data_IF_941817988362
#
_entry.id   IF_941817988362
#
_cell.length_a   1.000
_cell.length_b   1.000
_cell.length_c   1.000
_cell.angle_alpha   90.00
_cell.angle_beta   90.00
_cell.angle_gamma   90.00
#
_symmetry.space_group_name_H-M   'P 1'
#
loop_
_entity.id
_entity.type
_entity.pdbx_description
1 polymer ?
#
# COMPACT_ATOMS: atom_id res chain seq x y z
N UNK A 1 1.50 25.58 20.59
CA UNK A 1 1.91 23.98 20.98
C UNK A 1 0.52 23.68 20.03
N UNK A 2 0.34 22.25 19.71
CA UNK A 2 -0.63 22.22 18.47
C UNK A 2 -1.09 20.53 18.86
N UNK A 3 -0.39 20.28 19.98
CA UNK A 3 -1.02 19.25 20.85
C UNK A 3 -2.44 18.73 20.88
N UNK A 4 -2.93 17.43 18.99
CA UNK A 4 -4.61 17.31 19.43
C UNK A 4 -5.12 16.15 18.53
N UNK A 5 -4.42 16.51 17.00
CA UNK A 5 -4.84 15.64 15.68
C UNK A 5 -3.79 14.60 15.45
N UNK A 6 -3.56 13.72 15.10
CA UNK A 6 -2.72 12.69 14.52
C UNK A 6 -3.51 12.65 12.91
N UNK A 7 -2.51 13.11 12.13
CA UNK A 7 -3.12 12.73 10.61
C UNK A 7 -1.51 11.80 10.15
N UNK A 8 -1.87 10.96 9.66
CA UNK A 8 -0.95 9.70 9.14
C UNK A 8 -1.57 9.64 7.74
N UNK A 9 -0.20 10.23 6.76
CA UNK A 9 -0.72 9.89 5.45
C UNK A 9 0.45 9.03 4.64
N UNK A 10 0.07 7.90 4.01
CA UNK A 10 0.73 6.75 3.37
C UNK A 10 0.37 6.73 2.25
N UNK A 11 1.47 6.12 1.13
CA UNK A 11 0.45 5.95 0.00
C UNK A 11 1.94 4.28 -0.60
N UNK A 12 1.18 3.29 -0.99
CA UNK A 12 1.60 2.01 -1.51
C UNK A 12 0.83 1.98 -3.00
N UNK A 13 2.02 1.28 -3.88
CA UNK A 13 1.25 0.65 -4.91
C UNK A 13 1.58 -1.00 -5.16
N UNK A 14 0.23 -1.42 -5.28
CA UNK A 14 0.27 -2.92 -5.29
C UNK A 14 0.26 -3.38 -6.53
N UNK A 15 0.87 -4.21 -6.81
CA UNK A 15 1.34 -4.54 -8.86
C UNK A 15 1.35 -6.15 -8.55
N UNK A 16 0.44 -6.68 -9.86
CA UNK A 16 1.02 -8.35 -9.90
C UNK A 16 2.01 -8.52 -10.04
N UNK A 17 2.40 -10.20 -9.74
CA UNK A 17 3.72 -10.33 -9.96
C UNK A 17 4.02 -10.81 -11.63
N UNK A 18 3.01 -10.51 -12.44
CA UNK A 18 3.69 -10.89 -13.73
C UNK A 18 3.68 -9.43 -14.09
N UNK A 19 3.22 -7.97 -13.85
CA UNK A 19 3.70 -7.06 -14.66
C UNK A 19 5.62 -6.58 -14.01
N UNK A 20 5.94 -5.71 -15.16
CA UNK A 20 7.08 -5.66 -15.34
C UNK A 20 6.79 -3.97 -15.21
N UNK A 21 7.60 -3.43 -13.99
CA UNK A 21 7.82 -2.21 -14.22
C UNK A 21 8.79 -1.08 -14.96
N UNK A 22 9.09 -0.39 -15.25
CA UNK A 22 10.13 0.04 -15.92
C UNK A 22 10.69 0.94 -14.63
N UNK A 23 12.00 0.90 -14.42
CA UNK A 23 12.87 1.16 -13.42
C UNK A 23 12.61 2.78 -13.12
N UNK A 24 12.74 3.47 -13.99
CA UNK A 24 12.93 4.99 -13.65
C UNK A 24 11.50 5.31 -13.28
N UNK A 25 9.92 4.47 -13.29
CA UNK A 25 8.57 4.96 -12.94
C UNK A 25 8.65 3.88 -11.33
N UNK A 26 9.30 2.79 -11.14
CA UNK A 26 9.75 2.61 -9.46
C UNK A 26 10.49 4.02 -9.38
N UNK A 27 11.41 4.38 -9.33
CA UNK A 27 12.37 5.80 -8.42
C UNK A 27 11.08 6.68 -8.51
N UNK A 28 10.38 7.58 -9.76
CA UNK A 28 9.28 8.43 -9.85
C UNK A 28 8.36 8.19 -8.57
N UNK A 29 7.35 7.13 -8.58
CA UNK A 29 7.00 6.60 -7.98
C UNK A 29 7.40 6.67 -6.05
N UNK A 30 8.42 5.74 -6.14
CA UNK A 30 9.27 6.13 -4.42
C UNK A 30 9.70 7.43 -4.00
N UNK A 31 10.36 8.33 -4.92
CA UNK A 31 10.94 9.50 -4.41
C UNK A 31 9.57 11.33 -4.67
N UNK A 32 8.72 11.05 -5.62
CA UNK A 32 7.25 11.80 -5.74
C UNK A 32 7.01 11.58 -4.86
N UNK A 33 6.13 10.37 -4.53
CA UNK A 33 5.04 10.00 -3.69
C UNK A 33 5.25 9.59 -2.34
N UNK A 34 6.40 9.19 -1.93
CA UNK A 34 7.03 8.37 -1.28
C UNK A 34 6.79 7.41 -1.30
N UNK A 35 5.65 6.58 -2.21
CA UNK A 35 5.08 5.43 -1.98
C UNK A 35 6.02 4.16 -1.95
N UNK A 36 5.85 3.00 -1.31
CA UNK A 36 6.52 1.37 -1.95
C UNK A 36 5.91 1.02 -3.06
N UNK A 37 6.80 0.25 -3.88
CA UNK A 37 5.86 -0.57 -4.72
C UNK A 37 5.99 -2.07 -3.89
N UNK A 38 4.84 -2.60 -3.98
CA UNK A 38 5.22 -4.22 -3.71
C UNK A 38 4.54 -4.90 -4.46
N UNK A 39 4.92 -6.22 -4.89
CA UNK A 39 4.63 -7.23 -5.81
C UNK A 39 3.61 -8.07 -4.93
N UNK A 40 2.71 -8.50 -5.10
CA UNK A 40 1.18 -9.41 -4.84
C UNK A 40 0.73 -10.00 -6.17
N UNK A 41 0.39 -11.60 -5.80
CA UNK A 41 -0.07 -12.35 -6.54
C UNK A 41 -1.73 -12.13 -6.39
N UNK A 42 -1.70 -11.54 -7.44
CA UNK A 42 -3.42 -11.30 -7.56
C UNK A 42 -4.57 -12.59 -8.08
N UNK A 43 -3.72 -13.45 -8.37
CA UNK A 43 -4.58 -14.80 -8.98
C UNK A 43 -4.85 -15.50 -7.68
N UNK A 44 -4.25 -15.17 -6.07
CA UNK A 44 -4.66 -15.56 -4.81
C UNK A 44 -5.23 -14.15 -4.21
N UNK A 45 -6.80 -14.59 -4.79
CA UNK A 45 -7.41 -12.75 -4.40
C UNK A 45 -7.43 -13.05 -2.67
N UNK A 46 -7.62 -13.66 -1.78
CA UNK A 46 -7.42 -13.74 -0.74
C UNK A 46 -6.35 -13.26 -0.14
N UNK A 47 -5.34 -13.99 -0.42
CA UNK A 47 -3.88 -13.67 0.09
C UNK A 47 -3.56 -12.33 -0.16
N UNK A 48 -3.91 -11.77 -1.48
CA UNK A 48 -3.74 -10.62 -2.06
C UNK A 48 -4.40 -9.33 -0.77
N UNK A 49 -5.35 -9.57 -1.03
CA UNK A 49 -6.77 -8.69 -0.28
C UNK A 49 -6.19 -8.85 1.20
N UNK A 50 -5.59 -9.71 1.94
CA UNK A 50 -5.54 -9.81 3.39
C UNK A 50 -3.87 -9.15 3.45
N UNK A 51 -3.06 -8.59 2.52
CA UNK A 51 -1.80 -8.52 2.46
C UNK A 51 -2.05 -7.28 2.85
N UNK A 52 -2.81 -6.11 1.67
CA UNK A 52 -3.38 -4.95 1.47
C UNK A 52 -3.86 -4.78 2.39
N UNK A 53 -4.69 -5.04 3.06
CA UNK A 53 -5.70 -4.81 4.57
C UNK A 53 -4.79 -4.54 5.73
N UNK A 54 -4.01 -5.55 5.72
CA UNK A 54 -2.96 -5.57 7.00
C UNK A 54 -2.12 -4.44 6.78
N UNK A 55 -1.64 -4.18 5.39
CA UNK A 55 -0.83 -2.88 5.53
C UNK A 55 -1.42 -1.72 5.87
N UNK A 56 -2.91 -1.31 5.51
CA UNK A 56 -3.51 -0.46 5.83
C UNK A 56 -3.92 -0.20 7.06
N UNK A 57 -4.46 -1.40 7.96
CA UNK A 57 -4.43 -1.10 9.66
C UNK A 57 -2.95 -0.74 10.07
N UNK A 58 -1.81 -1.59 9.56
CA UNK A 58 -0.53 -1.48 10.40
C UNK A 58 -0.35 0.64 10.26
N UNK A 59 -0.59 0.60 8.84
CA UNK A 59 -0.49 2.06 8.32
C UNK A 59 -1.62 3.47 9.43
N UNK A 60 -2.62 3.26 9.71
CA UNK A 60 -3.75 3.59 10.21
C UNK A 60 -3.89 3.51 11.49
N UNK A 61 -3.08 2.37 12.50
CA UNK A 61 -3.19 2.41 13.55
C UNK A 61 -4.57 1.68 13.84
N UNK A 62 -4.69 0.52 13.28
CA UNK A 62 -5.88 -0.37 13.18
C UNK A 62 -7.12 0.09 12.99
N UNK A 63 -7.25 1.67 12.51
CA UNK A 63 -8.19 1.71 12.10
C UNK A 63 -9.00 2.14 10.87
N UNK A 64 -8.49 1.57 9.62
CA UNK A 64 -9.10 1.75 8.44
C UNK A 64 -8.55 0.36 8.42
N UNK A 65 -9.53 -0.52 8.00
CA UNK A 65 -9.44 -2.21 8.01
C UNK A 65 -10.40 -2.52 7.09
N UNK A 66 -10.44 -4.19 5.87
CA UNK A 66 -10.62 -4.13 4.99
C UNK A 66 -11.28 -3.31 3.72
N UNK A 67 -10.03 -2.60 3.63
CA UNK A 67 -10.47 -1.76 2.42
C UNK A 67 -11.04 -2.56 1.31
N UNK A 68 -10.43 -3.72 0.83
CA UNK A 68 -11.03 -4.59 0.06
C UNK A 68 -11.02 -5.64 0.32
N UNK A 69 -11.97 -6.61 -0.72
CA UNK A 69 -12.54 -8.14 -0.48
C UNK A 69 -11.88 -8.71 -1.67
N UNK A 70 -11.92 -10.24 -1.55
CA UNK A 70 -11.44 -11.07 -2.47
C UNK A 70 -11.50 -10.51 -4.08
#
# INVERSE_FOLDING_TARGET
DSSGVELKLANKIFLDNAVTVKPDYQELAEDIFKSSVQKVNFSKSQEASETINKWCEEQTNSKIKNVITP
#
